data_IF_938411059952
#
_entry.id   IF_938411059952
#
_cell.length_a   1.000
_cell.length_b   1.000
_cell.length_c   1.000
_cell.angle_alpha   90.00
_cell.angle_beta   90.00
_cell.angle_gamma   90.00
#
_symmetry.space_group_name_H-M   'P 1'
#
loop_
_entity.id
_entity.type
_entity.pdbx_description
1 polymer ?
#
# COMPACT_ATOMS: atom_id res chain seq x y z
N UNK A 1 -27.95 1.42 41.61
CA UNK A 1 -28.41 0.46 40.82
C UNK A 1 -28.55 1.18 39.48
N UNK A 2 -27.33 0.81 38.59
CA UNK A 2 -27.09 1.78 37.00
C UNK A 2 -25.93 0.52 36.31
N UNK A 3 -25.79 -0.08 35.70
CA UNK A 3 -24.13 -0.34 35.59
C UNK A 3 -23.95 0.05 33.60
N UNK A 4 -23.16 1.32 33.79
CA UNK A 4 -22.88 1.65 32.58
C UNK A 4 -21.84 0.92 31.81
N UNK A 5 -21.84 0.29 30.54
CA UNK A 5 -21.07 -0.66 29.44
C UNK A 5 -20.06 -0.67 29.26
N UNK A 6 -19.36 -2.11 29.37
CA UNK A 6 -18.77 -2.52 28.96
C UNK A 6 -18.35 -2.70 27.34
N UNK A 7 -17.64 -1.30 26.62
CA UNK A 7 -17.52 -1.47 25.26
C UNK A 7 -16.94 -2.66 25.07
N UNK A 8 -17.47 -3.50 24.07
CA UNK A 8 -17.47 -4.72 23.36
C UNK A 8 -16.77 -3.69 22.06
N UNK A 9 -15.56 -4.08 21.35
CA UNK A 9 -14.81 -5.42 20.93
C UNK A 9 -13.46 -5.13 20.23
N UNK A 10 -12.38 -5.45 20.40
CA UNK A 10 -11.20 -5.79 19.73
C UNK A 10 -11.66 -6.11 18.36
N UNK A 11 -11.20 -5.31 17.87
CA UNK A 11 -10.85 -5.52 16.18
C UNK A 11 -10.26 -6.98 16.13
N UNK A 12 -10.72 -8.42 16.33
CA UNK A 12 -9.88 -9.40 15.81
C UNK A 12 -9.66 -9.82 14.04
N UNK A 13 -8.79 -10.83 14.02
CA UNK A 13 -8.18 -10.61 12.51
C UNK A 13 -9.42 -11.35 12.00
N UNK A 14 -9.66 -10.24 10.62
CA UNK A 14 -11.12 -10.91 9.99
C UNK A 14 -10.89 -12.66 9.68
N UNK A 15 -11.52 -13.50 10.66
CA UNK A 15 -11.78 -15.12 10.63
C UNK A 15 -11.82 -14.93 9.29
N UNK A 16 -10.76 -15.93 8.65
CA UNK A 16 -11.10 -16.77 7.43
C UNK A 16 -12.14 -17.31 6.94
N UNK A 17 -12.83 -16.94 6.04
CA UNK A 17 -14.28 -17.34 5.56
C UNK A 17 -13.81 -18.66 5.16
N UNK A 18 -14.88 -19.77 5.11
CA UNK A 18 -14.50 -20.93 4.43
C UNK A 18 -15.85 -21.51 4.05
N UNK A 19 -15.86 -22.28 3.07
CA UNK A 19 -17.03 -22.68 2.45
C UNK A 19 -17.98 -23.33 2.97
N UNK A 20 -17.64 -24.04 4.67
CA UNK A 20 -18.30 -24.31 5.44
C UNK A 20 -19.17 -23.61 6.73
N UNK A 21 -18.68 -21.52 6.48
CA UNK A 21 -19.59 -20.84 7.20
C UNK A 21 -20.69 -20.51 6.33
N UNK A 22 -21.33 -19.90 7.46
CA UNK A 22 -22.88 -19.25 6.31
C UNK A 22 -22.84 -18.54 5.17
N UNK A 23 -21.62 -17.80 5.05
CA UNK A 23 -21.24 -16.57 3.91
C UNK A 23 -21.03 -17.44 2.54
N UNK A 24 -20.03 -18.93 3.36
CA UNK A 24 -19.40 -19.71 2.16
C UNK A 24 -20.80 -20.26 1.64
N UNK A 25 -20.94 -21.29 2.43
CA UNK A 25 -22.44 -22.15 2.51
C UNK A 25 -23.21 -21.44 1.08
N UNK A 26 -23.81 -20.41 1.20
CA UNK A 26 -24.25 -19.14 0.47
C UNK A 26 -23.93 -19.49 -0.70
N UNK A 27 -22.58 -19.56 -1.06
CA UNK A 27 -21.60 -18.85 -2.61
C UNK A 27 -21.82 -20.91 -2.90
N UNK A 28 -21.79 -21.96 -1.99
CA UNK A 28 -21.69 -23.13 -2.62
C UNK A 28 -23.10 -23.48 -3.48
N UNK A 29 -24.14 -22.93 -2.29
CA UNK A 29 -25.24 -23.63 -2.82
C UNK A 29 -25.87 -23.15 -3.97
N UNK A 30 -25.56 -22.10 -4.79
CA UNK A 30 -25.51 -21.39 -5.89
C UNK A 30 -25.39 -22.70 -7.35
N UNK A 31 -23.87 -23.26 -7.10
CA UNK A 31 -23.27 -24.31 -8.34
C UNK A 31 -24.46 -25.36 -7.54
N UNK A 32 -24.56 -25.69 -6.37
CA UNK A 32 -25.30 -27.09 -5.98
C UNK A 32 -26.58 -26.88 -6.42
N UNK A 33 -27.33 -26.24 -6.35
CA UNK A 33 -28.84 -25.80 -7.03
C UNK A 33 -28.82 -25.46 -8.74
N UNK A 34 -27.89 -25.41 -9.43
CA UNK A 34 -27.82 -25.22 -10.68
C UNK A 34 -27.17 -26.53 -10.90
N UNK A 35 -26.78 -27.57 -10.74
CA UNK A 35 -26.33 -29.00 -10.88
C UNK A 35 -27.35 -29.83 -10.53
N UNK A 36 -28.33 -29.55 -9.44
CA UNK A 36 -29.35 -30.63 -9.09
C UNK A 36 -30.42 -30.42 -10.36
N UNK A 37 -30.56 -28.95 -10.57
CA UNK A 37 -31.25 -28.66 -12.03
C UNK A 37 -31.09 -29.27 -12.77
N UNK A 38 -29.92 -29.62 -13.45
CA UNK A 38 -29.36 -29.65 -14.33
C UNK A 38 -29.94 -31.72 -14.95
N UNK A 39 -30.04 -32.14 -13.71
CA UNK A 39 -30.79 -33.47 -13.87
C UNK A 39 -29.63 -34.57 -14.91
N UNK A 40 -28.10 -34.20 -14.45
CA UNK A 40 -27.11 -35.02 -15.00
C UNK A 40 -26.91 -36.46 -14.80
N UNK A 41 -27.34 -36.96 -15.16
CA UNK A 41 -26.58 -38.77 -15.67
C UNK A 41 -25.36 -38.80 -15.00
N UNK A 42 -25.14 -39.94 -14.52
CA UNK A 42 -23.68 -40.14 -14.13
C UNK A 42 -22.47 -40.15 -14.95
N UNK A 43 -22.86 -40.27 -16.18
CA UNK A 43 -21.55 -40.05 -17.27
C UNK A 43 -21.65 -38.22 -17.60
N UNK A 44 -22.37 -37.83 -17.67
CA UNK A 44 -22.94 -36.03 -17.65
C UNK A 44 -22.24 -35.45 -16.77
N UNK A 45 -22.51 -35.67 -14.99
CA UNK A 45 -21.59 -35.55 -13.92
C UNK A 45 -20.52 -35.67 -14.04
N UNK A 46 -19.87 -36.95 -14.25
CA UNK A 46 -18.58 -36.85 -14.54
C UNK A 46 -17.58 -36.43 -15.73
N UNK A 47 -18.46 -36.18 -17.13
CA UNK A 47 -18.14 -35.26 -17.94
C UNK A 47 -18.16 -33.78 -17.69
N UNK A 48 -18.87 -33.04 -16.86
CA UNK A 48 -18.97 -32.09 -16.43
C UNK A 48 -17.62 -31.09 -14.94
N UNK A 49 -17.21 -32.12 -14.37
CA UNK A 49 -16.75 -32.46 -13.61
C UNK A 49 -15.49 -32.48 -13.48
N UNK A 50 -14.42 -33.01 -15.05
CA UNK A 50 -13.67 -33.65 -15.57
C UNK A 50 -13.57 -32.14 -16.92
N UNK A 51 -14.34 -31.37 -17.23
CA UNK A 51 -14.39 -29.83 -17.50
C UNK A 51 -12.59 -29.44 -17.32
N UNK A 52 -12.19 -29.66 -18.90
CA UNK A 52 -10.66 -28.94 -18.31
C UNK A 52 -10.88 -27.25 -18.21
N UNK A 53 -10.27 -26.53 -17.49
CA UNK A 53 -10.59 -25.32 -16.94
C UNK A 53 -11.80 -24.52 -16.03
N UNK A 54 -12.24 -25.73 -15.28
CA UNK A 54 -13.20 -25.64 -14.76
C UNK A 54 -13.16 -24.55 -12.66
N UNK A 55 -11.94 -25.28 -12.68
CA UNK A 55 -11.31 -24.69 -11.28
C UNK A 55 -10.74 -23.31 -11.79
N UNK A 56 -10.26 -22.63 -13.32
CA UNK A 56 -9.55 -21.84 -13.39
C UNK A 56 -11.13 -20.40 -13.44
N UNK A 57 -11.94 -21.24 -13.90
CA UNK A 57 -13.33 -20.23 -14.44
C UNK A 57 -13.76 -19.99 -12.62
N UNK A 58 -14.02 -21.01 -12.10
CA UNK A 58 -14.13 -20.51 -10.49
C UNK A 58 -13.18 -19.52 -9.57
N UNK A 59 -12.11 -20.23 -9.96
CA UNK A 59 -10.83 -19.16 -9.13
C UNK A 59 -11.23 -17.66 -9.50
N UNK A 60 -11.66 -17.49 -11.27
CA UNK A 60 -11.66 -15.95 -12.00
C UNK A 60 -12.99 -15.89 -11.26
N UNK A 61 -13.50 -16.02 -11.38
CA UNK A 61 -15.16 -15.71 -11.07
C UNK A 61 -15.15 -15.03 -9.32
N UNK A 62 -14.09 -16.08 -8.46
CA UNK A 62 -14.07 -15.46 -6.96
C UNK A 62 -13.55 -13.93 -7.06
N UNK A 63 -11.86 -14.18 -7.39
CA UNK A 63 -10.97 -13.36 -7.66
C UNK A 63 -11.37 -11.97 -8.55
N UNK A 64 -12.11 -11.87 -9.47
CA UNK A 64 -13.20 -11.26 -10.16
C UNK A 64 -14.58 -10.35 -8.91
N UNK A 65 -14.76 -11.11 -8.01
CA UNK A 65 -15.99 -10.50 -7.25
C UNK A 65 -15.74 -10.33 -5.68
N UNK A 66 -14.70 -10.72 -5.38
CA UNK A 66 -14.26 -10.86 -4.40
C UNK A 66 -14.14 -9.17 -3.57
N UNK A 67 -14.48 -8.13 -4.55
CA UNK A 67 -13.88 -6.65 -4.10
C UNK A 67 -14.57 -5.87 -5.22
N UNK A 68 -15.00 -4.83 -4.78
CA UNK A 68 -16.33 -4.06 -5.23
C UNK A 68 -16.33 -3.09 -6.17
N UNK A 69 -15.76 -3.44 -7.10
CA UNK A 69 -15.11 -2.66 -8.63
C UNK A 69 -16.06 -1.19 -8.52
N UNK A 70 -16.13 -0.37 -7.73
CA UNK A 70 -16.81 0.92 -7.42
C UNK A 70 -15.84 1.72 -8.49
N UNK A 71 -15.00 1.74 -8.83
CA UNK A 71 -14.17 2.57 -9.69
C UNK A 71 -13.91 2.22 -10.77
N UNK A 72 -14.26 0.93 -11.06
CA UNK A 72 -13.45 0.40 -12.37
C UNK A 72 -13.42 1.25 -13.24
N UNK A 73 -13.99 2.27 -13.76
CA UNK A 73 -14.25 3.29 -14.69
C UNK A 73 -12.39 4.48 -14.55
N UNK A 74 -11.96 4.56 -13.60
CA UNK A 74 -10.83 5.41 -13.20
C UNK A 74 -9.55 4.73 -13.13
N UNK A 75 -9.19 4.31 -14.07
CA UNK A 75 -8.02 3.46 -14.52
C UNK A 75 -8.07 4.02 -15.99
N UNK A 76 -6.65 4.74 -16.28
CA UNK A 76 -6.20 5.37 -17.70
C UNK A 76 -5.15 4.49 -18.04
N UNK A 77 -4.70 4.44 -19.25
CA UNK A 77 -3.28 3.50 -19.96
C UNK A 77 -2.22 4.59 -19.72
N UNK A 78 -1.18 3.76 -19.17
CA UNK A 78 0.12 4.82 -18.26
C UNK A 78 1.01 4.12 -19.10
N UNK A 79 2.13 5.65 -20.36
CA UNK A 79 2.98 5.30 -20.84
C UNK A 79 4.37 5.64 -19.88
N UNK A 80 4.06 6.44 -18.89
CA UNK A 80 5.25 7.12 -17.89
C UNK A 80 5.73 5.80 -16.92
N UNK A 81 7.03 5.91 -16.47
CA UNK A 81 8.13 4.88 -15.73
C UNK A 81 8.76 5.54 -15.37
N UNK A 82 9.87 4.71 -14.55
CA UNK A 82 10.76 5.16 -13.64
C UNK A 82 11.92 5.46 -14.99
N UNK A 83 13.13 6.33 -13.94
CA UNK A 83 13.99 6.22 -14.93
C UNK A 83 15.11 5.15 -15.15
N UNK A 84 15.87 5.08 -16.60
CA UNK A 84 16.14 3.93 -17.00
C UNK A 84 17.04 3.44 -15.96
N UNK A 85 16.84 2.28 -15.60
CA UNK A 85 18.17 1.49 -15.27
C UNK A 85 17.51 1.28 -13.56
N UNK A 86 16.54 2.28 -12.86
CA UNK A 86 16.15 2.41 -11.79
C UNK A 86 16.23 0.98 -11.08
N UNK A 87 17.05 0.56 -10.07
CA UNK A 87 16.67 -0.20 -9.03
C UNK A 87 16.41 -0.23 -7.33
N UNK A 88 15.90 -0.19 -6.78
CA UNK A 88 16.16 -0.49 -5.03
C UNK A 88 17.32 -0.71 -4.67
N UNK A 89 17.76 -0.04 -3.78
CA UNK A 89 19.29 -0.51 -3.42
C UNK A 89 18.84 -1.18 -2.70
N UNK A 90 19.99 -1.83 -1.61
CA UNK A 90 19.84 -2.55 -1.04
C UNK A 90 19.49 -2.42 0.25
N UNK A 91 18.78 -3.22 1.44
CA UNK A 91 17.65 -2.67 2.29
C UNK A 91 19.13 -2.48 3.74
N UNK A 92 20.34 -2.71 3.64
CA UNK A 92 21.36 -2.36 4.49
C UNK A 92 22.22 -1.07 4.07
N UNK A 93 22.26 -0.87 2.92
CA UNK A 93 22.64 0.23 2.17
C UNK A 93 21.88 1.38 2.26
N UNK A 94 20.40 1.18 2.09
CA UNK A 94 19.14 2.41 2.59
C UNK A 94 19.33 2.85 3.97
N UNK A 95 19.59 1.80 4.77
CA UNK A 95 19.28 1.80 6.69
C UNK A 95 20.98 2.68 6.88
N UNK A 96 21.86 2.69 6.10
CA UNK A 96 23.13 3.22 6.68
C UNK A 96 22.48 5.12 5.92
N UNK A 97 22.73 4.85 4.97
CA UNK A 97 22.01 6.07 4.30
C UNK A 97 20.74 7.36 5.02
N UNK A 98 20.27 6.29 5.86
CA UNK A 98 18.89 6.56 7.19
C UNK A 98 19.78 7.30 8.21
N UNK A 99 20.81 6.29 9.01
CA UNK A 99 20.95 6.70 9.93
C UNK A 99 22.16 8.01 9.70
N UNK A 100 22.62 8.39 8.46
CA UNK A 100 23.39 9.13 8.27
C UNK A 100 22.63 10.42 8.52
N UNK A 101 21.29 10.46 7.55
CA UNK A 101 20.81 11.48 7.33
C UNK A 101 19.63 12.04 8.58
N UNK A 102 19.37 10.97 9.36
CA UNK A 102 18.46 11.07 10.97
C UNK A 102 18.99 10.70 11.84
N UNK A 103 19.68 11.82 12.40
CA UNK A 103 20.33 11.44 13.83
C UNK A 103 19.54 10.91 14.98
N UNK A 104 19.88 10.07 15.81
CA UNK A 104 19.64 8.96 16.42
C UNK A 104 18.56 8.27 16.53
N UNK A 105 18.80 7.78 15.12
CA UNK A 105 17.48 6.80 14.57
C UNK A 105 18.50 5.02 15.17
N UNK A 106 17.88 4.41 15.95
CA UNK A 106 18.26 2.94 15.63
C UNK A 106 18.47 2.22 14.58
N UNK A 107 18.69 1.10 14.62
CA UNK A 107 18.80 -0.19 14.18
C UNK A 107 17.61 -0.99 13.13
N UNK A 108 17.25 -1.78 12.18
CA UNK A 108 16.25 -2.59 11.45
C UNK A 108 16.99 -3.75 12.27
N UNK A 109 15.84 -4.82 12.05
CA UNK A 109 16.01 -6.19 12.52
C UNK A 109 16.98 -7.15 12.05
N UNK A 110 17.87 -7.49 12.38
CA UNK A 110 19.27 -7.96 11.47
C UNK A 110 18.71 -9.60 11.27
N UNK A 111 18.03 -10.36 12.14
CA UNK A 111 17.65 -11.67 11.68
C UNK A 111 16.37 -11.39 10.96
N UNK A 112 15.45 -10.55 10.82
CA UNK A 112 14.62 -10.51 9.81
C UNK A 112 14.64 -10.08 8.71
N UNK A 113 16.53 -9.22 8.16
CA UNK A 113 17.25 -9.03 7.10
C UNK A 113 17.87 -10.48 6.80
N UNK A 114 18.40 -11.05 7.56
CA UNK A 114 18.94 -12.10 7.42
C UNK A 114 17.62 -13.15 6.24
N UNK A 115 16.05 -13.05 7.19
CA UNK A 115 15.14 -14.05 6.71
C UNK A 115 14.86 -13.64 5.17
N UNK A 116 15.28 -12.34 4.79
CA UNK A 116 14.87 -12.00 3.62
C UNK A 116 15.72 -11.89 2.48
N UNK A 117 17.58 -12.13 3.25
CA UNK A 117 18.51 -12.13 2.23
C UNK A 117 18.51 -13.86 1.55
N UNK A 118 17.92 -14.84 3.00
CA UNK A 118 18.14 -16.23 2.55
C UNK A 118 17.51 -16.70 1.53
N UNK A 119 16.09 -15.87 1.38
CA UNK A 119 14.84 -16.07 0.71
C UNK A 119 13.80 -16.93 1.35
N UNK A 120 13.87 -17.32 2.59
CA UNK A 120 12.94 -17.50 3.85
C UNK A 120 11.41 -16.79 3.43
N UNK A 121 11.71 -15.25 3.67
CA UNK A 121 10.90 -14.39 3.29
C UNK A 121 10.46 -13.86 1.84
N UNK A 122 9.65 -14.92 0.89
CA UNK A 122 9.90 -13.90 -0.07
C UNK A 122 9.19 -12.77 -0.44
N UNK A 123 9.97 -12.40 -1.63
CA UNK A 123 9.32 -10.89 -1.78
C UNK A 123 8.04 -11.09 -2.46
N UNK A 124 6.92 -10.13 -1.85
CA UNK A 124 6.09 -10.84 -3.00
C UNK A 124 5.58 -9.76 -3.70
N UNK A 125 4.54 -10.67 -5.01
CA UNK A 125 3.93 -10.62 -6.56
C UNK A 125 3.79 -8.69 -6.55
N UNK A 126 4.64 -8.35 -7.34
CA UNK A 126 4.15 -6.44 -7.59
C UNK A 126 4.86 -5.93 -6.56
N UNK A 127 5.63 -6.18 -5.47
CA UNK A 127 6.93 -5.37 -5.05
C UNK A 127 7.69 -5.73 -5.78
N UNK A 128 8.91 -4.03 -5.86
CA UNK A 128 10.06 -3.80 -6.71
C UNK A 128 11.07 -4.31 -5.90
N UNK A 129 11.13 -4.28 -4.94
CA UNK A 129 12.36 -4.46 -3.45
C UNK A 129 12.03 -3.96 -2.40
N UNK A 130 12.86 -4.44 -1.36
CA UNK A 130 12.91 -4.24 -0.24
C UNK A 130 13.42 -3.06 0.56
N UNK A 131 12.35 -2.03 1.15
CA UNK A 131 13.15 -0.70 1.62
C UNK A 131 12.95 -0.86 3.13
N UNK A 132 14.25 0.27 2.91
CA UNK A 132 14.04 0.37 4.77
C UNK A 132 13.65 1.74 5.01
N UNK A 133 12.82 1.41 6.02
CA UNK A 133 11.29 2.93 6.63
C UNK A 133 11.67 2.97 7.98
N UNK A 134 12.33 4.11 8.41
CA UNK A 134 11.82 4.52 9.46
C UNK A 134 10.27 3.96 10.66
N UNK A 135 10.18 3.73 11.53
CA UNK A 135 9.17 4.40 12.43
C UNK A 135 8.88 5.25 12.16
N UNK A 136 8.17 6.16 12.00
CA UNK A 136 7.92 7.62 12.27
C UNK A 136 7.69 8.36 13.69
N UNK A 137 7.62 7.03 14.95
CA UNK A 137 7.41 7.71 15.58
C UNK A 137 8.83 7.78 16.37
N UNK A 138 9.97 7.34 15.93
CA UNK A 138 11.32 7.66 16.13
C UNK A 138 11.89 8.95 15.64
N UNK A 139 11.14 9.71 14.68
CA UNK A 139 11.68 11.04 14.86
C UNK A 139 10.54 12.42 14.90
N UNK A 140 9.34 11.65 15.37
CA UNK A 140 8.60 13.05 16.03
C UNK A 140 7.82 12.28 16.87
N UNK A 141 6.55 13.05 18.03
CA UNK A 141 5.59 12.94 18.56
C UNK A 141 4.16 12.33 17.82
N UNK A 142 4.36 13.47 16.64
CA UNK A 142 3.25 12.93 15.98
C UNK A 142 3.27 12.64 14.51
N UNK A 143 2.51 11.86 13.45
CA UNK A 143 2.84 11.78 12.14
C UNK A 143 3.29 12.98 11.20
N UNK A 144 2.01 13.68 11.77
CA UNK A 144 2.24 15.16 11.04
C UNK A 144 3.76 16.11 11.03
N UNK A 145 4.22 15.34 12.10
CA UNK A 145 5.49 16.48 12.55
C UNK A 145 6.60 15.61 11.74
N UNK A 146 6.52 14.19 11.62
CA UNK A 146 7.38 13.20 11.39
C UNK A 146 7.65 13.55 9.54
N UNK A 147 6.24 14.00 9.06
CA UNK A 147 6.56 13.86 7.55
C UNK A 147 7.08 15.19 6.99
N UNK A 148 6.72 16.70 7.72
CA UNK A 148 7.26 17.75 7.66
C UNK A 148 8.93 17.79 8.03
N UNK A 149 8.95 17.25 8.70
CA UNK A 149 10.63 16.54 9.30
C UNK A 149 11.61 15.80 7.90
N UNK A 150 10.65 14.81 7.56
CA UNK A 150 11.45 14.45 6.27
C UNK A 150 11.56 15.05 5.04
N UNK A 151 10.44 15.58 5.07
CA UNK A 151 10.03 16.85 4.01
C UNK A 151 11.58 18.03 3.84
N UNK A 152 11.61 18.18 5.25
CA UNK A 152 12.24 19.36 5.42
C UNK A 152 14.22 18.94 4.84
N UNK A 153 14.39 17.22 5.09
CA UNK A 153 15.37 16.45 4.91
C UNK A 153 15.53 16.91 3.40
N UNK A 154 14.75 16.13 2.63
CA UNK A 154 14.40 16.39 1.19
C UNK A 154 15.14 17.57 0.35
N UNK A 155 14.34 18.93 0.87
CA UNK A 155 14.78 20.27 0.87
C UNK A 155 16.45 20.63 1.22
N UNK A 156 16.63 19.87 1.81
CA UNK A 156 18.10 19.99 2.33
C UNK A 156 18.97 19.11 1.41
N UNK A 157 18.94 18.67 0.29
CA UNK A 157 19.57 17.19 -0.32
C UNK A 157 19.20 17.36 -1.87
N UNK A 158 17.82 18.35 -2.29
CA UNK A 158 17.29 18.65 -3.47
C UNK A 158 16.27 19.84 -3.68
N UNK A 159 16.22 20.63 -4.97
CA UNK A 159 15.35 21.64 -4.57
C UNK A 159 13.65 20.93 -4.81
N UNK A 160 13.43 20.89 -3.74
CA UNK A 160 12.23 20.77 -2.88
C UNK A 160 11.22 22.11 -3.04
N UNK A 161 9.89 21.74 -3.61
CA UNK A 161 8.74 22.33 -2.99
C UNK A 161 7.62 21.74 -2.05
N UNK A 162 7.52 22.09 -0.79
CA UNK A 162 6.26 21.40 -0.13
C UNK A 162 4.57 23.13 -0.84
N UNK A 163 4.09 22.44 -1.32
CA UNK A 163 2.84 23.35 -1.83
C UNK A 163 2.04 23.42 -1.12
N UNK A 164 2.17 22.27 -0.06
CA UNK A 164 1.14 21.92 1.31
C UNK A 164 1.96 22.67 2.87
N UNK A 165 2.61 23.59 2.58
CA UNK A 165 3.54 24.05 3.74
C UNK A 165 3.27 25.03 4.66
N UNK A 166 2.65 24.08 6.09
CA UNK A 166 2.09 24.47 7.43
C UNK A 166 0.16 24.10 7.04
N UNK A 167 0.23 23.14 5.70
CA UNK A 167 -1.09 22.73 5.85
C UNK A 167 -1.20 21.53 6.11
N UNK A 168 0.07 20.39 6.49
CA UNK A 168 0.09 19.30 6.61
C UNK A 168 -0.53 18.99 8.32
N UNK A 169 -1.21 19.81 9.06
CA UNK A 169 -1.87 19.86 9.76
C UNK A 169 -3.27 18.49 10.59
N UNK A 170 -3.23 18.09 11.75
CA UNK A 170 -3.92 17.36 11.48
C UNK A 170 -5.62 17.23 11.06
N UNK A 171 -5.83 18.27 11.43
CA UNK A 171 -7.43 18.64 10.78
C UNK A 171 -7.51 19.09 8.45
N UNK A 172 -6.16 18.37 8.62
CA UNK A 172 -6.44 18.80 6.72
C UNK A 172 -5.80 17.20 6.68
N UNK A 173 -4.74 16.91 6.83
CA UNK A 173 -4.08 15.64 6.75
C UNK A 173 -3.66 14.19 8.00
N UNK A 174 -3.89 13.26 7.45
CA UNK A 174 -3.90 12.14 8.30
C UNK A 174 -3.03 10.85 7.61
N UNK A 175 -2.70 9.65 8.16
CA UNK A 175 -2.25 8.48 7.71
C UNK A 175 -3.54 7.68 7.14
N UNK A 176 -4.02 6.65 6.59
CA UNK A 176 -5.02 6.21 5.99
C UNK A 176 -5.10 5.04 6.93
N UNK A 177 -6.51 4.36 7.44
CA UNK A 177 -6.46 3.11 8.66
C UNK A 177 -5.39 2.00 8.28
N UNK A 178 -6.11 1.92 7.07
CA UNK A 178 -4.99 0.26 6.33
C UNK A 178 -3.77 0.66 6.64
N UNK A 179 -3.59 1.81 6.32
CA UNK A 179 -1.84 1.67 6.66
C UNK A 179 -1.16 1.95 7.71
N UNK A 180 -2.03 2.41 8.56
CA UNK A 180 -1.56 2.46 9.81
C UNK A 180 -1.55 0.65 10.57
N UNK A 181 -2.66 0.36 9.87
CA UNK A 181 -2.46 -1.07 10.88
C UNK A 181 -1.64 -2.00 10.10
N UNK A 182 -1.19 -1.62 8.98
CA UNK A 182 -0.02 -2.64 7.91
C UNK A 182 0.88 -2.40 8.68
N UNK A 183 1.46 -1.38 8.77
CA UNK A 183 2.80 -0.55 9.42
C UNK A 183 2.77 -1.22 11.21
N UNK A 184 2.11 -1.51 11.78
CA UNK A 184 1.68 -2.10 13.12
C UNK A 184 2.00 -3.34 13.30
N UNK A 185 1.56 -4.25 12.25
CA UNK A 185 1.72 -5.40 11.62
C UNK A 185 3.39 -5.48 11.84
N UNK A 186 3.80 -5.06 10.47
CA UNK A 186 5.28 -4.81 10.32
C UNK A 186 5.96 -4.91 11.42
N UNK A 187 5.16 -3.58 12.18
CA UNK A 187 6.70 -3.63 13.45
C UNK A 187 6.36 -4.31 14.56
N UNK A 188 5.46 -5.56 14.74
CA UNK A 188 5.17 -6.12 15.36
C UNK A 188 6.01 -7.46 15.01
N UNK A 189 5.81 -7.64 13.97
CA UNK A 189 6.91 -8.61 12.92
C UNK A 189 8.93 -8.09 13.52
N UNK A 190 9.00 -7.07 13.29
CA UNK A 190 10.11 -6.63 13.61
C UNK A 190 10.42 -6.22 14.85
N UNK A 191 9.99 -7.00 15.80
CA UNK A 191 9.76 -6.49 17.23
C UNK A 191 11.18 -5.31 17.67
N UNK A 192 11.44 -4.43 18.20
CA UNK A 192 12.58 -3.85 18.40
C UNK A 192 13.03 -3.04 17.14
N UNK A 193 12.96 -3.25 16.84
CA UNK A 193 13.22 -2.31 15.21
C UNK A 193 13.21 -0.66 15.02
N UNK A 194 13.89 -0.10 14.92
CA UNK A 194 13.28 1.55 14.71
C UNK A 194 13.53 1.62 12.88
N UNK A 195 14.07 1.03 12.31
CA UNK A 195 13.76 0.66 11.14
C UNK A 195 13.29 -0.25 10.18
N UNK A 196 12.09 -0.15 9.62
CA UNK A 196 11.11 -1.60 9.13
C UNK A 196 11.53 -1.74 7.86
N UNK A 197 12.52 -3.31 7.92
CA UNK A 197 12.15 -3.76 6.35
C UNK A 197 10.99 -4.13 5.85
N UNK A 198 10.56 -3.18 4.44
CA UNK A 198 9.30 -3.65 4.18
C UNK A 198 9.58 -3.65 2.51
N UNK A 199 8.38 -4.63 1.89
CA UNK A 199 8.37 -4.87 0.54
C UNK A 199 7.60 -3.54 -0.07
N UNK A 200 8.06 -2.95 -0.87
CA UNK A 200 7.25 -2.10 -1.10
C UNK A 200 7.61 -1.69 -3.29
N UNK A 201 6.71 -0.55 -3.61
CA UNK A 201 6.73 -0.58 -4.99
C UNK A 201 6.56 1.14 -5.30
N UNK A 202 7.18 1.94 -6.14
CA UNK A 202 6.90 2.95 -6.47
C UNK A 202 6.01 3.86 -7.38
N UNK A 203 5.02 3.05 -8.06
CA UNK A 203 3.57 3.33 -8.21
C UNK A 203 3.16 2.74 -9.29
N UNK A 204 4.23 1.73 -10.22
CA UNK A 204 4.08 1.19 -11.35
C UNK A 204 3.30 0.05 -11.75
N UNK A 205 3.00 -0.40 -10.89
CA UNK A 205 1.50 -1.55 -10.37
C UNK A 205 0.58 -1.02 -10.54
N UNK A 206 0.02 0.95 -10.22
CA UNK A 206 -0.80 1.05 -10.45
C UNK A 206 -0.79 2.76 -10.40
N UNK A 207 -0.02 2.50 -11.95
CA UNK A 207 0.26 3.62 -13.08
C UNK A 207 -1.16 3.72 -13.35
N UNK A 208 -1.83 5.17 -13.88
CA UNK A 208 -2.62 5.06 -14.33
C UNK A 208 -4.13 5.44 -13.68
N UNK A 209 -4.11 4.73 -12.38
CA UNK A 209 -5.28 4.26 -11.43
C UNK A 209 -5.84 5.64 -10.73
N UNK A 210 -6.88 6.28 -10.46
CA UNK A 210 -7.03 6.86 -9.57
C UNK A 210 -6.70 6.53 -7.87
N UNK A 211 -6.54 7.23 -6.87
CA UNK A 211 -6.01 6.52 -5.92
C UNK A 211 -6.86 5.58 -5.06
N UNK A 212 -8.23 6.07 -5.85
CA UNK A 212 -9.61 5.38 -4.61
C UNK A 212 -9.49 3.86 -5.14
N UNK A 213 -9.34 3.66 -7.15
CA UNK A 213 -9.09 2.73 -7.51
C UNK A 213 -8.12 1.83 -7.30
N UNK A 214 -6.90 2.36 -7.13
CA UNK A 214 -6.15 1.81 -6.55
C UNK A 214 -6.26 1.32 -5.38
N UNK A 215 -6.68 1.68 -4.23
CA UNK A 215 -7.34 1.25 -2.79
C UNK A 215 -8.22 0.32 -2.81
N UNK A 216 -8.95 0.22 -3.91
CA UNK A 216 -9.66 -0.74 -3.79
C UNK A 216 -9.50 -2.59 -4.82
N UNK A 217 -8.50 -2.16 -5.43
CA UNK A 217 -7.59 -3.42 -5.95
C UNK A 217 -6.22 -3.69 -5.29
N UNK A 218 -5.94 -2.60 -4.32
CA UNK A 218 -4.91 -3.67 -3.35
C UNK A 218 -5.16 -4.88 -2.58
N UNK A 219 -4.34 -6.15 -2.67
CA UNK A 219 -4.75 -7.25 -2.73
C UNK A 219 -4.56 -7.43 -0.81
N UNK A 220 -4.95 -8.28 -0.20
CA UNK A 220 -5.13 -8.50 1.69
C UNK A 220 -3.53 -8.22 1.89
N UNK A 221 -2.47 -8.91 1.95
CA UNK A 221 -1.28 -8.08 2.42
C UNK A 221 -1.02 -6.50 1.47
N UNK A 222 -1.38 -5.93 0.89
CA UNK A 222 -1.07 -4.48 -0.13
C UNK A 222 -1.97 -3.84 1.08
N UNK A 223 -0.77 -2.52 0.96
CA UNK A 223 -1.22 -1.07 1.78
C UNK A 223 -0.73 -0.03 0.95
N UNK A 224 -1.73 1.26 1.16
CA UNK A 224 -1.08 1.86 0.28
C UNK A 224 0.26 2.85 0.85
N UNK A 225 1.35 3.28 0.41
CA UNK A 225 2.44 3.80 0.78
C UNK A 225 2.11 5.40 1.58
N UNK A 226 2.09 5.80 2.83
CA UNK A 226 1.86 7.07 3.11
C UNK A 226 3.08 8.26 2.59
N UNK A 227 3.13 9.59 2.59
CA UNK A 227 4.05 10.47 2.34
C UNK A 227 4.91 10.84 2.86
N UNK A 228 4.76 10.01 4.19
CA UNK A 228 6.36 10.06 4.86
C UNK A 228 7.47 8.80 4.87
N UNK A 229 6.55 7.83 4.16
CA UNK A 229 7.09 6.62 3.59
C UNK A 229 7.75 6.54 2.41
N UNK A 230 6.84 7.53 1.49
CA UNK A 230 7.35 7.87 0.07
C UNK A 230 8.74 9.05 0.41
N UNK A 231 8.39 10.04 1.17
CA UNK A 231 9.83 10.95 1.53
C UNK A 231 11.34 10.14 1.55
N UNK A 232 10.88 9.05 2.68
CA UNK A 232 12.34 8.43 2.92
C UNK A 232 12.61 7.59 2.18
N UNK A 233 12.00 6.79 0.99
CA UNK A 233 12.32 5.95 -0.43
C UNK A 233 12.81 7.07 -1.13
N UNK A 234 12.58 7.97 -1.47
CA UNK A 234 12.67 9.75 -2.48
C UNK A 234 14.33 9.82 -1.79
N UNK A 235 14.19 10.02 -0.23
CA UNK A 235 16.32 9.91 0.05
C UNK A 235 16.74 9.00 0.43
N UNK A 236 16.92 7.73 -0.23
CA UNK A 236 17.59 6.98 -0.21
C UNK A 236 17.66 6.47 -1.93
N UNK A 237 16.69 6.71 -2.59
CA UNK A 237 16.59 6.90 -3.98
C UNK A 237 16.64 8.27 -4.79
N UNK A 238 17.38 9.11 -4.75
CA UNK A 238 17.35 10.68 -4.92
C UNK A 238 17.32 10.27 -6.50
N UNK A 239 17.79 9.42 -7.35
CA UNK A 239 17.92 8.87 -8.89
C UNK A 239 16.06 9.37 -8.98
N UNK A 240 15.30 8.77 -7.85
CA UNK A 240 13.70 8.34 -8.06
C UNK A 240 13.41 10.04 -8.64
N UNK A 241 12.25 9.64 -9.73
CA UNK A 241 11.27 11.12 -9.79
C UNK A 241 12.63 12.58 -9.37
N UNK A 242 13.21 12.72 -11.28
CA UNK A 242 13.97 13.56 -11.72
C UNK A 242 13.41 14.05 -12.83
N UNK A 243 12.58 13.41 -13.72
CA UNK A 243 12.27 14.78 -14.51
C UNK A 243 10.67 14.44 -14.85
N UNK A 244 10.09 15.20 -15.25
CA UNK A 244 8.84 15.40 -15.31
C UNK A 244 8.21 14.17 -15.92
N UNK A 245 8.96 13.50 -17.48
CA UNK A 245 8.74 12.21 -17.81
C UNK A 245 8.85 11.03 -17.16
N UNK A 246 9.07 11.32 -15.47
CA UNK A 246 8.76 9.97 -14.40
C UNK A 246 7.76 10.26 -14.09
N UNK A 247 7.20 8.71 -14.04
CA UNK A 247 6.11 8.77 -13.15
C UNK A 247 6.31 8.88 -11.18
N UNK A 248 4.95 10.12 -11.64
CA UNK A 248 4.44 10.59 -10.21
C UNK A 248 4.28 9.16 -9.08
N UNK A 249 4.21 9.92 -8.28
CA UNK A 249 3.99 9.14 -6.69
C UNK A 249 2.81 9.40 -5.98
N UNK A 250 1.88 8.59 -6.10
CA UNK A 250 0.57 8.85 -4.88
C UNK A 250 0.82 8.51 -3.69
N UNK A 251 0.49 9.25 -2.87
CA UNK A 251 0.83 8.49 -1.19
C UNK A 251 -0.50 7.81 -0.67
N UNK A 252 -0.91 6.93 -1.06
CA UNK A 252 -2.36 6.16 -1.28
C UNK A 252 -2.12 5.66 0.17
N UNK A 253 -1.43 6.03 1.09
CA UNK A 253 -1.82 5.47 2.42
C UNK A 253 -1.84 6.62 3.30
N UNK A 254 -2.25 8.13 2.63
CA UNK A 254 -2.43 9.10 3.35
C UNK A 254 -3.85 9.93 2.82
N UNK A 255 -4.62 10.77 3.45
CA UNK A 255 -5.61 11.13 3.05
C UNK A 255 -5.90 13.08 3.51
N UNK A 256 -6.01 13.41 2.47
CA UNK A 256 -5.80 15.24 2.88
C UNK A 256 -7.66 15.99 2.51
N UNK A 257 -7.82 16.87 3.08
CA UNK A 257 -8.80 17.78 3.57
C UNK A 257 -8.47 19.13 3.20
N UNK A 258 -8.34 19.38 1.80
CA UNK A 258 -7.97 20.99 1.73
C UNK A 258 -8.90 22.00 1.97
N UNK A 259 -9.84 21.88 2.65
CA UNK A 259 -10.91 22.78 3.54
C UNK A 259 -10.69 22.80 4.69
N UNK A 260 -10.16 21.67 5.44
CA UNK A 260 -9.94 21.36 6.93
C UNK A 260 -11.66 21.40 7.42
N UNK A 261 -12.76 20.96 6.40
CA UNK A 261 -13.64 20.45 6.71
C UNK A 261 -14.13 19.45 6.84
N UNK A 262 -12.93 18.60 7.13
CA UNK A 262 -13.30 16.80 7.40
C UNK A 262 -13.61 15.80 6.02
N UNK A 263 -13.67 16.61 5.14
CA UNK A 263 -14.10 16.05 3.94
C UNK A 263 -12.73 15.50 3.27
N UNK A 264 -11.88 14.13 3.83
CA UNK A 264 -11.30 13.65 2.46
C UNK A 264 -10.73 13.01 1.24
N UNK A 265 -10.60 13.89 0.32
CA UNK A 265 -11.70 13.89 -0.68
C UNK A 265 -10.16 13.68 -1.66
N UNK A 266 -8.99 14.27 -1.13
CA UNK A 266 -7.59 14.34 -2.14
C UNK A 266 -6.66 13.27 -1.42
N UNK A 267 -6.17 13.04 -1.65
CA UNK A 267 -4.35 12.54 -1.23
C UNK A 267 -3.26 13.65 -1.84
N UNK A 268 -1.95 13.33 -1.07
CA UNK A 268 -0.63 13.87 -1.38
C UNK A 268 0.41 12.93 -2.61
N UNK A 269 0.82 13.57 -3.36
CA UNK A 269 1.66 12.90 -4.33
C UNK A 269 2.94 14.00 -4.51
N UNK A 270 3.54 13.15 -5.16
CA UNK A 270 5.21 13.79 -5.30
C UNK A 270 5.34 13.82 -7.02
N UNK A 271 5.50 14.88 -7.19
CA UNK A 271 5.42 15.14 -8.46
C UNK A 271 7.02 15.60 -8.85
N UNK A 272 7.51 16.03 -10.43
CA UNK A 272 8.88 16.69 -10.95
C UNK A 272 8.12 17.83 -11.52
N UNK A 273 8.17 18.81 -11.14
CA UNK A 273 7.48 19.79 -12.41
C UNK A 273 8.76 21.32 -11.81
N UNK A 274 8.47 21.79 -13.02
CA UNK A 274 9.50 23.06 -13.19
C UNK A 274 11.13 22.72 -13.10
N UNK A 275 11.77 21.34 -12.77
CA UNK A 275 13.18 21.45 -12.46
C UNK A 275 12.74 21.39 -10.98
N UNK A 276 11.96 20.66 -10.00
CA UNK A 276 12.06 20.39 -8.81
C UNK A 276 10.98 19.24 -8.21
N UNK A 277 11.52 18.90 -7.62
CA UNK A 277 10.62 17.67 -6.81
C UNK A 277 9.69 18.65 -5.94
N UNK A 278 8.22 18.12 -6.11
CA UNK A 278 7.22 18.83 -5.26
C UNK A 278 6.26 17.59 -4.57
N UNK A 279 5.61 18.14 -3.23
CA UNK A 279 4.36 17.67 -2.20
C UNK A 279 3.57 18.67 -2.32
N UNK A 280 2.52 18.02 -3.25
CA UNK A 280 0.97 19.00 -3.33
C UNK A 280 -0.46 17.47 -2.92
N UNK A 281 -1.49 18.05 -2.82
CA UNK A 281 -2.79 16.87 -3.17
C UNK A 281 -3.44 17.11 -4.21
N UNK A 282 -3.67 15.92 -4.51
CA UNK A 282 -5.04 16.61 -5.38
C UNK A 282 -6.36 14.79 -4.96
N UNK A 283 -7.63 15.65 -6.36
CA UNK A 283 -8.66 14.49 -5.72
C UNK A 283 -7.88 13.11 -6.00
N UNK A 284 -8.80 12.20 -4.81
CA UNK A 284 -8.59 10.67 -5.22
C UNK A 284 -9.01 9.67 -5.84
N UNK A 285 -10.12 10.65 -6.78
CA UNK A 285 -10.70 9.93 -7.82
C UNK A 285 -10.66 10.65 -9.36
N UNK A 286 -9.29 11.24 -9.16
CA UNK A 286 -8.63 11.41 -10.90
C UNK A 286 -7.46 10.36 -10.99
N UNK A 287 -8.00 9.58 -12.13
CA UNK A 287 -7.01 8.64 -12.76
C UNK A 287 -6.44 9.70 -13.88
N UNK A 288 -4.95 9.89 -13.27
CA UNK A 288 -3.47 10.50 -14.05
C UNK A 288 -2.54 9.58 -14.78
N UNK A 289 -2.51 9.43 -16.31
CA UNK A 289 -1.44 8.87 -17.10
C UNK A 289 -0.20 8.84 -16.28
N UNK A 290 0.37 10.00 -15.69
CA UNK A 290 1.35 10.39 -15.13
C UNK A 290 1.98 9.74 -13.79
N UNK A 291 0.54 9.50 -12.97
CA UNK A 291 0.26 9.13 -11.75
C UNK A 291 0.48 7.76 -11.57
N UNK A 292 1.12 7.04 -10.53
CA UNK A 292 0.84 5.34 -9.62
C UNK A 292 0.99 5.62 -8.62
N UNK A 293 -0.12 5.25 -7.96
CA UNK A 293 0.20 4.87 -6.35
C UNK A 293 1.05 3.91 -5.82
N UNK A 294 1.73 4.28 -4.82
CA UNK A 294 2.60 3.61 -4.60
C UNK A 294 2.13 2.25 -3.45
N UNK A 295 2.71 1.44 -3.07
CA UNK A 295 2.55 0.09 -2.18
C UNK A 295 3.17 -0.56 -1.62
N UNK A 296 3.25 -0.57 -0.51
CA UNK A 296 3.65 -1.56 0.94
C UNK A 296 3.13 -2.62 0.76
N UNK A 297 3.90 -4.00 1.14
CA UNK A 297 3.19 -5.42 1.32
C UNK A 297 3.72 -5.67 3.19
N UNK A 298 2.70 -6.28 3.44
CA UNK A 298 3.00 -6.98 4.59
C UNK A 298 3.23 -8.07 4.02
N UNK A 299 4.41 -8.78 4.95
CA UNK A 299 5.25 -10.13 4.35
C UNK A 299 4.60 -10.91 5.44
N UNK A 300 4.28 -12.05 4.49
CA UNK A 300 3.59 -13.89 5.26
C UNK A 300 4.99 -14.18 5.47
N UNK A 301 4.76 -14.61 7.08
CA UNK A 301 6.03 -15.55 7.32
C UNK A 301 5.07 -16.84 6.55
N UNK A 302 6.37 -17.18 6.63
CA UNK A 302 6.39 -18.67 5.86
C UNK A 302 6.57 -19.62 7.01
#
# INVERSE_FOLDING_TARGET
MAPMSKSKKTLAPSSIVTSRDPKGLKFTSIPAMSYDKARLSEEEAQRLNDTPGLADLIDGFIAKNRRLNQYANEEVGSGYGYPKGFKPKDPMSQSNDLRQLIGGIGFFDQDYLTLVQNGTVALPDGAEGWFAIPRWQKIAPTYNEAVEKVLALIASKRTFKNWREGQLGPDRFRQHPRTAHALDVIAEQQKGADILIIPAQFGQRHAGRSVRRAREVFTSPEFGLDAFSNAVMLLTHPERLIACEDLWIDCAGDEYAPAADGRFNEAPYFDFYVGCLGLDAHVVGSALDFCGSASGFVPQAV
#
